data_IF_316921400651
#
_entry.id   IF_316921400651
#
_cell.length_a   1.000
_cell.length_b   1.000
_cell.length_c   1.000
_cell.angle_alpha   90.00
_cell.angle_beta   90.00
_cell.angle_gamma   90.00
#
_symmetry.space_group_name_H-M   'P 1'
#
loop_
_entity.id
_entity.type
_entity.pdbx_description
1 polymer ?
#
# COMPACT_ATOMS: atom_id res chain seq x y z
N UNK A 1 -14.46 -9.37 2.34
CA UNK A 1 -12.91 -9.30 2.21
C UNK A 1 -12.49 -10.04 3.89
N UNK A 2 -12.01 -11.35 3.70
CA UNK A 2 -11.21 -11.64 5.48
C UNK A 2 -10.10 -10.56 5.93
N UNK A 3 -9.75 -10.94 6.88
CA UNK A 3 -8.56 -10.48 7.61
C UNK A 3 -7.35 -11.09 6.80
N UNK A 4 -7.07 -12.13 6.81
CA UNK A 4 -6.20 -12.56 5.83
C UNK A 4 -5.82 -12.42 4.37
N UNK A 5 -7.14 -12.01 3.78
CA UNK A 5 -6.71 -11.15 2.71
C UNK A 5 -6.19 -10.06 2.46
N UNK A 6 -6.98 -9.16 3.52
CA UNK A 6 -6.81 -7.78 3.44
C UNK A 6 -4.93 -7.70 3.92
N UNK A 7 -4.56 -8.56 5.20
CA UNK A 7 -3.10 -8.85 4.88
C UNK A 7 -1.95 -9.01 3.72
N UNK A 8 -3.11 -10.07 3.29
CA UNK A 8 -2.06 -10.39 1.28
C UNK A 8 -2.39 -9.28 0.95
N UNK A 9 -2.97 -8.33 0.87
CA UNK A 9 -3.01 -7.57 -0.22
C UNK A 9 -2.82 -6.42 0.07
N UNK A 10 -2.37 -6.16 1.73
CA UNK A 10 -1.41 -5.28 2.22
C UNK A 10 0.30 -5.33 1.66
N UNK A 11 0.32 -6.67 1.92
CA UNK A 11 1.86 -7.09 1.58
C UNK A 11 2.21 -6.66 -0.21
N UNK A 12 1.47 -7.51 -0.64
CA UNK A 12 1.17 -7.18 -2.34
C UNK A 12 1.96 -5.74 -2.74
N UNK A 13 0.94 -5.33 -2.12
CA UNK A 13 1.12 -3.40 -2.66
C UNK A 13 2.16 -2.69 -1.92
N UNK A 14 2.70 -2.96 -0.79
CA UNK A 14 4.07 -2.44 -0.10
C UNK A 14 5.29 -2.91 -0.65
N UNK A 15 5.56 -4.26 -1.33
CA UNK A 15 6.32 -4.90 -1.99
C UNK A 15 6.36 -4.22 -3.04
N UNK A 16 5.00 -3.93 -4.07
CA UNK A 16 4.97 -3.54 -5.06
C UNK A 16 4.96 -2.32 -5.90
N UNK A 17 5.28 -1.19 -4.61
CA UNK A 17 4.95 0.16 -4.77
C UNK A 17 6.41 0.67 -4.90
N UNK A 18 6.16 1.96 -5.58
CA UNK A 18 7.69 2.84 -5.30
C UNK A 18 7.67 4.50 -4.65
N UNK A 19 5.96 4.16 -3.39
CA UNK A 19 5.96 4.94 -2.60
C UNK A 19 7.06 4.97 -1.33
N UNK A 20 7.54 5.77 -0.62
CA UNK A 20 8.15 5.36 0.78
C UNK A 20 7.25 5.70 2.03
N UNK A 21 7.44 4.72 3.22
CA UNK A 21 6.59 4.65 4.14
C UNK A 21 6.06 5.54 4.56
N UNK A 22 6.81 6.36 4.55
CA UNK A 22 6.48 8.03 5.18
C UNK A 22 5.47 8.41 4.81
N UNK A 23 5.45 8.41 3.03
CA UNK A 23 4.22 9.31 2.33
C UNK A 23 2.91 8.21 2.11
N UNK A 24 2.71 6.59 2.44
CA UNK A 24 2.30 5.75 2.90
C UNK A 24 1.50 5.87 3.85
N UNK A 25 2.40 6.11 5.52
CA UNK A 25 1.81 6.67 6.46
C UNK A 25 0.67 8.04 6.90
N UNK A 26 1.10 8.84 6.26
CA UNK A 26 0.37 10.22 5.85
C UNK A 26 -0.66 10.19 5.18
N UNK A 27 -0.64 9.15 4.12
CA UNK A 27 -2.13 9.25 3.67
C UNK A 27 -2.77 8.51 4.52
N UNK A 28 -2.48 7.33 5.10
CA UNK A 28 -3.20 6.34 6.23
C UNK A 28 -4.02 7.19 7.05
N UNK A 29 -2.95 7.77 7.96
CA UNK A 29 -3.37 9.08 9.35
C UNK A 29 -4.27 10.15 8.82
N UNK A 30 -3.90 10.93 7.48
CA UNK A 30 -5.08 11.54 7.06
C UNK A 30 -6.71 10.85 6.62
N UNK A 31 -6.30 9.46 6.23
CA UNK A 31 -7.97 8.79 5.79
C UNK A 31 -8.40 8.14 7.48
N UNK A 32 -7.81 8.34 8.49
CA UNK A 32 -8.27 7.78 9.59
C UNK A 32 -8.51 9.28 9.82
N UNK A 33 -8.49 10.53 9.52
CA UNK A 33 -9.31 11.73 10.34
C UNK A 33 -7.85 12.88 11.23
N UNK A 34 -6.92 12.01 11.41
CA UNK A 34 -5.63 12.33 12.40
C UNK A 34 -5.07 13.31 11.39
N UNK A 35 -4.73 15.19 12.10
CA UNK A 35 -4.64 15.91 11.57
C UNK A 35 -3.20 15.76 11.38
N UNK A 36 -2.21 16.65 10.49
CA UNK A 36 -0.67 16.58 10.25
C UNK A 36 -0.02 16.96 11.20
N UNK A 37 0.66 16.59 12.39
CA UNK A 37 0.86 16.73 13.58
C UNK A 37 2.59 16.88 12.78
N UNK A 38 3.37 18.42 13.37
CA UNK A 38 4.35 18.06 13.08
C UNK A 38 5.75 16.94 13.40
N UNK A 39 5.23 16.52 14.56
CA UNK A 39 5.70 15.33 14.87
C UNK A 39 5.59 14.01 13.90
N UNK A 40 4.72 14.09 13.20
CA UNK A 40 4.59 12.95 12.48
C UNK A 40 5.26 13.08 11.50
N UNK A 41 5.70 14.17 10.73
CA UNK A 41 6.68 14.37 9.73
C UNK A 41 8.06 14.26 9.94
N UNK A 42 8.71 14.21 11.52
CA UNK A 42 9.97 13.96 11.97
C UNK A 42 10.39 12.46 11.94
N UNK A 43 9.10 11.76 12.50
CA UNK A 43 9.52 9.89 12.64
C UNK A 43 10.02 9.13 12.01
N UNK A 44 10.97 8.57 11.66
CA UNK A 44 11.44 7.54 11.14
C UNK A 44 10.01 6.70 10.90
N UNK A 45 9.24 6.63 9.78
CA UNK A 45 7.96 5.43 9.77
C UNK A 45 8.88 4.58 8.91
N UNK A 46 8.68 3.29 9.20
CA UNK A 46 8.97 1.74 8.51
C UNK A 46 7.55 1.66 7.91
N UNK A 47 8.02 0.27 7.08
CA UNK A 47 7.15 -0.16 6.14
C UNK A 47 5.79 -1.11 7.44
N UNK A 48 6.55 -1.75 8.30
CA UNK A 48 5.72 -2.30 9.43
C UNK A 48 4.53 -1.26 10.02
N UNK A 49 4.82 -0.28 10.27
CA UNK A 49 4.72 0.89 10.79
C UNK A 49 2.58 1.08 9.80
N UNK A 50 3.28 1.05 8.20
CA UNK A 50 2.13 1.51 7.63
C UNK A 50 1.77 0.19 7.39
N UNK A 51 1.43 -0.72 7.03
CA UNK A 51 1.10 -2.27 7.25
C UNK A 51 0.06 -2.14 8.24
N UNK A 52 0.49 -2.18 9.49
CA UNK A 52 -0.62 -2.21 10.50
C UNK A 52 -1.47 -1.07 10.46
N UNK A 53 -1.19 0.02 9.93
CA UNK A 53 -2.38 0.66 9.49
C UNK A 53 -3.19 0.51 8.59
N UNK A 54 -2.75 -0.77 7.37
CA UNK A 54 -3.06 -0.10 5.84
C UNK A 54 -4.16 -1.68 6.24
N UNK A 55 -4.14 -2.84 6.78
CA UNK A 55 -4.13 -3.82 6.53
C UNK A 55 -6.15 -3.44 6.90
N UNK A 56 -6.39 -2.61 8.82
CA UNK A 56 -7.37 -2.97 9.10
C UNK A 56 -8.38 -1.64 8.12
N UNK A 57 -7.52 -0.71 7.54
CA UNK A 57 -8.14 0.40 6.72
C UNK A 57 -8.82 -0.78 5.61
N UNK A 58 -7.98 -0.93 5.00
CA UNK A 58 -8.31 -2.59 4.05
C UNK A 58 -10.41 -3.15 4.13
N UNK A 59 -9.84 -3.95 5.86
CA UNK A 59 -11.15 -4.47 6.16
C UNK A 59 -12.25 -3.40 6.28
N UNK A 60 -12.34 -2.36 6.52
CA UNK A 60 -12.99 -1.31 6.94
C UNK A 60 -13.49 -0.60 5.96
N UNK A 61 -12.91 -0.22 5.01
CA UNK A 61 -13.35 0.33 3.41
C UNK A 61 -13.25 -0.49 2.13
N UNK A 62 -14.46 -1.04 1.87
CA UNK A 62 -14.40 -1.33 0.40
C UNK A 62 -13.77 -0.87 -0.84
N UNK A 63 -14.14 0.75 -0.91
CA UNK A 63 -13.84 1.45 -1.46
C UNK A 63 -12.08 1.56 -1.40
N UNK A 64 -11.62 1.59 -0.53
CA UNK A 64 -9.95 1.76 -0.30
C UNK A 64 -9.15 0.07 -0.88
N UNK A 65 -10.16 -0.87 -0.64
CA UNK A 65 -9.73 -2.09 -0.57
C UNK A 65 -10.17 -2.38 -2.48
N UNK A 66 -10.51 -1.37 -2.95
CA UNK A 66 -10.73 -1.85 -4.52
C UNK A 66 -9.90 -0.77 -4.96
N UNK A 67 -9.65 0.16 -4.44
CA UNK A 67 -8.58 1.09 -4.97
C UNK A 67 -7.10 0.29 -5.10
N UNK A 68 -6.56 -0.06 -3.54
CA UNK A 68 -5.43 -0.94 -3.92
C UNK A 68 -5.25 -2.52 -4.52
N UNK A 69 -6.54 -3.44 -4.69
CA UNK A 69 -6.28 -4.09 -6.04
C UNK A 69 -5.99 -4.06 -7.50
N UNK A 70 -6.60 -2.86 -7.76
CA UNK A 70 -6.24 -1.83 -9.15
C UNK A 70 -5.14 -1.71 -9.22
N UNK A 71 -4.75 -0.89 -8.01
CA UNK A 71 -2.99 -0.76 -8.15
C UNK A 71 -2.02 -1.88 -8.09
N UNK A 72 -2.22 -3.15 -7.36
CA UNK A 72 -1.41 -4.30 -7.16
C UNK A 72 -1.62 -4.84 -8.90
N UNK A 73 -2.92 -4.92 -9.65
CA UNK A 73 -2.92 -5.43 -10.50
C UNK A 73 -2.31 -5.04 -11.87
N UNK A 74 -2.01 -3.35 -11.80
CA UNK A 74 -1.73 -2.92 -12.55
C UNK A 74 0.13 -2.94 -12.07
N UNK A 75 0.36 -3.02 -11.28
CA UNK A 75 1.89 -3.55 -10.87
C UNK A 75 2.03 -4.79 -11.82
N UNK A 76 1.49 -5.85 -11.42
CA UNK A 76 1.60 -7.27 -11.88
C UNK A 76 1.54 -7.25 -13.72
N UNK A 77 1.05 -6.54 -13.93
CA UNK A 77 1.08 -6.15 -15.41
C UNK A 77 2.44 -5.35 -16.00
N UNK A 78 2.74 -4.32 -15.04
CA UNK A 78 4.15 -3.96 -16.06
C UNK A 78 5.17 -4.94 -15.80
N UNK A 79 5.47 -5.66 -14.34
CA UNK A 79 6.52 -6.41 -13.95
C UNK A 79 6.24 -7.79 -15.56
N UNK A 80 5.07 -8.25 -15.39
CA UNK A 80 4.69 -9.33 -17.02
C UNK A 80 5.34 -8.69 -18.04
N UNK A 81 5.14 -7.40 -18.54
CA UNK A 81 5.66 -6.87 -19.73
C UNK A 81 6.89 -6.91 -19.73
N UNK A 82 7.44 -6.38 -18.56
CA UNK A 82 8.82 -6.14 -18.66
C UNK A 82 9.70 -7.43 -18.68
N UNK A 83 9.30 -8.75 -18.08
CA UNK A 83 9.95 -9.74 -18.45
C UNK A 83 10.15 -10.84 -19.94
N UNK A 84 8.42 -10.24 -20.79
CA UNK A 84 8.63 -10.73 -21.69
C UNK A 84 9.43 -9.93 -22.40
N UNK A 85 9.55 -8.89 -22.38
CA UNK A 85 10.69 -7.90 -23.70
C UNK A 85 12.21 -8.29 -22.63
N UNK A 86 12.35 -8.41 -21.52
CA UNK A 86 13.79 -8.84 -21.69
C UNK A 86 14.17 -10.45 -21.97
N UNK A 87 12.98 -10.87 -22.51
CA UNK A 87 13.46 -12.56 -22.88
C UNK A 87 13.01 -12.82 -24.71
N UNK A 88 12.57 -11.55 -25.03
CA UNK A 88 12.81 -11.60 -26.53
C UNK A 88 14.27 -10.24 -27.24
N UNK A 89 14.69 -10.00 -26.09
CA UNK A 89 15.77 -9.13 -26.64
C UNK A 89 16.84 -10.23 -26.24
#
# INVERSE_FOLDING_TARGET
MTEGEARKLAIAWICGTARRPAEVVAELLRLYGHRATKGAARRRWRWDDAYDLMWPMLLDSPTYAGRIRRAVLAADRRSAARDVRRVAA
#
